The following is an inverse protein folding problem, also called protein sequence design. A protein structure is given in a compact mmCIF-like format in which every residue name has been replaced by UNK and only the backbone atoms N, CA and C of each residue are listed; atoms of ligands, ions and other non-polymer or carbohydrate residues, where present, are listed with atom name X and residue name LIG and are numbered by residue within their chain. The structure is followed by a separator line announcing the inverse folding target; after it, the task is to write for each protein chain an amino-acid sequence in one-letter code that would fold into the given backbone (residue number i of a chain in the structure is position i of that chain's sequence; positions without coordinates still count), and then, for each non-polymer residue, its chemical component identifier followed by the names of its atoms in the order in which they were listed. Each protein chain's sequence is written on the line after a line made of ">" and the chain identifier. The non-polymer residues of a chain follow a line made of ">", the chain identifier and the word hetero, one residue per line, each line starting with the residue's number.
data_IF_991505692593
#
_entry.id   IF_991505692593
#
_cell.length_a   1.000
_cell.length_b   1.000
_cell.length_c   1.000
_cell.angle_alpha   90.00
_cell.angle_beta   90.00
_cell.angle_gamma   90.00
#
_symmetry.space_group_name_H-M   'P 1'
#
loop_
_entity.id
_entity.type
_entity.pdbx_description
1 polymer ?
#
# COMPACT_ATOMS: atom_id res chain seq x y z
N UNK A 1 -28.84 -7.55 -41.97
CA UNK A 1 -29.11 -6.99 -40.59
C UNK A 1 -28.39 -7.78 -39.31
N UNK A 2 -28.61 -9.15 -39.46
CA UNK A 2 -28.45 -10.09 -38.67
C UNK A 2 -26.70 -9.88 -38.49
N UNK A 3 -26.28 -10.04 -39.58
CA UNK A 3 -24.51 -10.41 -39.75
C UNK A 3 -23.80 -8.86 -39.65
N UNK A 4 -24.21 -7.60 -39.69
CA UNK A 4 -24.22 -6.58 -38.77
C UNK A 4 -24.31 -6.53 -37.65
N UNK A 5 -25.17 -7.21 -36.91
CA UNK A 5 -25.45 -7.04 -35.34
C UNK A 5 -24.09 -8.07 -34.78
N UNK A 6 -24.10 -9.42 -35.25
CA UNK A 6 -23.29 -10.44 -34.71
C UNK A 6 -21.87 -9.94 -35.27
N UNK A 7 -21.60 -8.87 -35.91
CA UNK A 7 -19.77 -8.55 -36.46
C UNK A 7 -19.64 -7.56 -35.40
N UNK A 8 -20.56 -6.60 -35.05
CA UNK A 8 -20.75 -5.86 -34.08
C UNK A 8 -20.20 -6.26 -32.55
N UNK A 9 -21.46 -7.59 -31.69
CA UNK A 9 -20.83 -7.98 -31.05
C UNK A 9 -19.54 -8.95 -30.98
N UNK A 10 -18.86 -9.02 -32.02
CA UNK A 10 -17.70 -10.14 -32.13
C UNK A 10 -16.68 -8.98 -32.22
N UNK A 11 -16.65 -7.74 -32.05
CA UNK A 11 -15.69 -6.76 -32.26
C UNK A 11 -16.00 -6.32 -30.43
N UNK A 12 -16.66 -6.14 -30.33
CA UNK A 12 -16.93 -5.56 -29.31
C UNK A 12 -16.62 -6.54 -27.83
N UNK A 13 -16.71 -7.96 -28.07
CA UNK A 13 -16.31 -9.13 -27.32
C UNK A 13 -14.59 -8.71 -27.29
N UNK A 14 -14.02 -8.63 -28.69
CA UNK A 14 -12.45 -8.43 -28.83
C UNK A 14 -11.77 -7.93 -27.87
N UNK A 15 -12.76 -6.24 -28.45
CA UNK A 15 -11.94 -5.02 -27.86
C UNK A 15 -12.23 -5.12 -26.23
N UNK A 16 -12.99 -6.19 -25.46
CA UNK A 16 -13.08 -6.06 -23.86
C UNK A 16 -12.26 -6.72 -23.48
N UNK A 17 -11.74 -8.22 -24.50
CA UNK A 17 -10.86 -9.40 -24.43
C UNK A 17 -9.68 -8.73 -23.84
N UNK A 18 -9.11 -7.91 -25.10
CA UNK A 18 -7.92 -7.28 -25.21
C UNK A 18 -7.53 -6.31 -23.68
N UNK A 19 -8.66 -5.75 -23.96
CA UNK A 19 -8.57 -4.34 -22.55
C UNK A 19 -8.58 -5.43 -21.29
N UNK A 20 -8.70 -6.59 -20.32
CA UNK A 20 -8.60 -7.65 -19.48
C UNK A 20 -7.41 -8.00 -19.67
N UNK A 21 -7.06 -8.55 -21.07
CA UNK A 21 -5.89 -9.15 -20.78
C UNK A 21 -4.16 -8.35 -20.78
N UNK A 22 -4.75 -7.04 -21.20
CA UNK A 22 -3.71 -6.09 -20.80
C UNK A 22 -3.34 -5.29 -19.61
N UNK A 23 -4.60 -5.63 -18.20
CA UNK A 23 -4.78 -5.37 -17.15
C UNK A 23 -3.80 -6.60 -16.83
N UNK A 24 -4.29 -7.84 -17.05
CA UNK A 24 -3.79 -8.73 -16.35
C UNK A 24 -2.29 -9.42 -16.41
N UNK A 25 -1.58 -8.91 -17.65
CA UNK A 25 -0.38 -8.82 -17.76
C UNK A 25 0.11 -7.71 -16.86
N UNK A 26 -0.65 -6.86 -16.45
CA UNK A 26 0.73 -5.84 -15.13
C UNK A 26 0.37 -6.00 -14.04
N UNK A 27 -1.38 -6.53 -13.21
CA UNK A 27 -1.52 -7.01 -12.31
C UNK A 27 -0.39 -8.15 -11.95
N UNK A 28 -0.72 -8.94 -12.74
CA UNK A 28 0.22 -9.98 -12.76
C UNK A 28 1.80 -9.76 -12.40
N UNK A 29 1.86 -8.88 -12.69
CA UNK A 29 3.94 -8.50 -12.20
C UNK A 29 4.01 -8.16 -10.94
N UNK A 30 2.82 -7.33 -10.70
CA UNK A 30 1.94 -6.76 -8.94
C UNK A 30 2.27 -8.40 -8.06
N UNK A 31 1.99 -9.44 -8.60
CA UNK A 31 1.59 -10.42 -7.60
C UNK A 31 3.04 -11.66 -8.23
N UNK A 32 3.87 -11.33 -7.62
CA UNK A 32 4.78 -12.19 -8.49
C UNK A 32 5.70 -12.30 -6.98
N UNK A 33 6.37 -13.28 -7.04
CA UNK A 33 7.70 -13.48 -5.42
C UNK A 33 8.56 -12.65 -5.73
N UNK A 34 9.44 -12.55 -6.80
CA UNK A 34 10.21 -11.41 -6.66
C UNK A 34 9.88 -10.09 -6.15
N UNK A 35 8.97 -9.69 -6.49
CA UNK A 35 8.41 -8.68 -6.38
C UNK A 35 7.69 -8.55 -4.68
N UNK A 36 7.58 -9.33 -4.21
CA UNK A 36 7.18 -9.56 -2.73
C UNK A 36 8.48 -9.67 -1.79
N UNK A 37 9.50 -9.60 -2.62
CA UNK A 37 11.16 -9.72 -1.72
C UNK A 37 11.35 -8.23 -2.30
N UNK A 38 11.43 -7.66 -2.82
CA UNK A 38 11.45 -6.59 -3.63
C UNK A 38 10.76 -5.65 -2.81
N UNK A 39 9.83 -5.25 -1.99
CA UNK A 39 8.87 -4.78 -1.37
C UNK A 39 9.74 -5.01 -0.30
N UNK A 40 9.51 -6.10 0.27
CA UNK A 40 10.05 -6.39 1.51
C UNK A 40 11.60 -6.06 2.14
N UNK A 41 12.32 -5.85 1.38
CA UNK A 41 13.60 -5.72 1.08
C UNK A 41 13.93 -3.83 0.95
N UNK A 42 12.67 -3.24 0.74
CA UNK A 42 12.86 -2.22 0.68
C UNK A 42 12.15 -1.20 2.55
N UNK A 43 11.74 -1.81 3.07
CA UNK A 43 10.60 -2.00 4.48
C UNK A 43 11.80 -1.28 5.32
N UNK A 44 12.92 -1.63 5.54
CA UNK A 44 14.05 -1.83 6.45
C UNK A 44 14.13 0.11 6.53
N UNK A 45 14.69 0.27 5.36
CA UNK A 45 14.82 1.34 4.97
C UNK A 45 14.03 2.84 5.00
N UNK A 46 12.82 2.22 4.42
CA UNK A 46 11.68 3.38 4.83
C UNK A 46 11.52 3.67 6.04
N UNK A 47 11.59 2.52 7.15
CA UNK A 47 11.13 2.58 8.80
C UNK A 47 12.28 3.38 8.83
N UNK A 48 13.53 3.15 8.89
CA UNK A 48 14.87 4.02 9.38
C UNK A 48 14.51 5.63 8.97
N UNK A 49 14.29 5.68 7.42
CA UNK A 49 13.77 7.17 7.15
C UNK A 49 12.98 7.84 7.83
N UNK A 50 11.84 7.37 8.05
CA UNK A 50 10.84 7.55 8.65
C UNK A 50 10.82 7.71 9.87
N UNK A 51 11.80 6.88 10.71
CA UNK A 51 11.94 7.28 12.52
C UNK A 51 13.03 8.38 12.26
N UNK A 52 14.11 8.17 11.91
CA UNK A 52 14.38 9.07 11.91
C UNK A 52 14.17 11.02 11.67
N UNK A 53 12.99 11.23 10.71
CA UNK A 53 12.89 12.36 10.59
C UNK A 53 11.77 12.69 11.68
N UNK A 54 10.66 11.86 13.07
CA UNK A 54 10.06 11.93 13.66
C UNK A 54 10.46 11.92 14.83
N UNK A 55 12.59 12.01 15.03
CA UNK A 55 13.22 12.50 15.57
C UNK A 55 13.13 13.56 16.13
N UNK A 56 14.01 14.39 14.73
CA UNK A 56 13.53 15.41 14.41
C UNK A 56 12.35 16.64 15.37
N UNK A 57 11.76 15.96 14.99
CA UNK A 57 10.48 17.04 15.18
C UNK A 57 9.91 18.29 14.04
N UNK A 58 10.36 17.87 13.48
CA UNK A 58 9.71 18.44 12.05
C UNK A 58 8.02 17.17 11.79
N UNK A 59 7.60 18.18 12.48
CA UNK A 59 5.84 17.69 11.84
C UNK A 59 5.57 18.15 10.88
N UNK A 60 5.71 17.37 9.77
CA UNK A 60 5.11 17.86 8.56
C UNK A 60 4.12 17.24 8.09
N UNK A 61 2.77 18.10 8.84
CA UNK A 61 1.67 17.25 8.34
C UNK A 61 1.17 17.51 7.14
N UNK A 62 1.76 18.37 6.42
CA UNK A 62 1.42 18.82 4.89
C UNK A 62 2.27 18.44 3.71
N UNK A 63 3.85 17.85 4.15
CA UNK A 63 4.49 17.99 2.87
C UNK A 63 4.76 16.88 2.34
N UNK A 64 3.91 16.80 1.01
CA UNK A 64 3.38 15.03 0.40
C UNK A 64 5.78 15.39 -0.37
N UNK A 65 6.28 14.21 0.07
CA UNK A 65 7.47 14.32 -0.19
C UNK A 65 8.16 13.83 -1.60
N UNK A 66 9.13 14.67 -1.93
CA UNK A 66 9.42 14.37 -3.13
C UNK A 66 9.83 12.82 -3.56
N UNK A 67 9.53 12.49 -4.58
CA UNK A 67 9.73 11.13 -4.95
C UNK A 67 11.35 10.54 -4.83
N UNK A 68 12.23 10.90 -4.88
CA UNK A 68 13.50 10.67 -4.37
C UNK A 68 13.49 10.71 -2.72
N UNK A 69 12.42 10.82 -1.80
CA UNK A 69 13.03 11.20 -0.58
C UNK A 69 12.71 9.53 -0.25
N UNK A 70 13.58 8.80 1.08
CA UNK A 70 13.92 7.62 1.61
C UNK A 70 12.37 6.68 1.90
N UNK A 71 11.52 7.31 2.37
CA UNK A 71 10.01 7.10 2.88
C UNK A 71 9.34 6.64 1.72
N UNK A 72 9.88 6.75 -0.04
CA UNK A 72 9.15 6.72 -0.54
C UNK A 72 9.58 5.21 -1.58
N UNK A 73 8.89 4.66 -1.82
CA UNK A 73 9.07 3.23 -2.27
C UNK A 73 8.18 3.20 -4.09
N UNK A 74 9.09 2.98 -5.29
CA UNK A 74 8.50 2.74 -6.09
C UNK A 74 9.09 1.58 -6.79
N UNK A 75 8.36 0.63 -7.04
CA UNK A 75 8.94 -0.82 -7.26
C UNK A 75 8.83 -1.10 -8.64
N UNK A 76 9.54 -2.02 -9.14
CA UNK A 76 9.90 -2.15 -10.45
C UNK A 76 8.21 -2.54 -11.81
N UNK A 77 7.68 -2.86 -10.44
CA UNK A 77 6.18 -2.99 -11.08
C UNK A 77 4.97 -2.07 -10.89
N UNK A 78 5.46 -0.91 -10.75
CA UNK A 78 4.81 0.31 -10.57
C UNK A 78 3.95 0.66 -9.29
N UNK A 79 4.25 -0.51 -8.39
CA UNK A 79 3.61 -0.23 -7.03
C UNK A 79 4.15 0.76 -6.46
N UNK A 80 3.80 2.00 -5.26
CA UNK A 80 3.88 3.00 -5.21
C UNK A 80 3.84 3.11 -3.58
N UNK A 81 4.76 3.20 -3.00
CA UNK A 81 4.21 2.73 -1.27
C UNK A 81 4.86 4.62 -0.86
N UNK A 82 4.34 5.09 0.11
CA UNK A 82 5.02 6.38 0.91
C UNK A 82 4.19 5.92 2.55
N UNK A 83 5.41 6.01 3.00
CA UNK A 83 5.31 6.07 5.07
C UNK A 83 5.90 7.00 5.85
N UNK A 84 4.97 7.58 6.73
CA UNK A 84 5.55 8.61 7.55
C UNK A 84 5.09 7.97 8.99
N UNK A 85 5.68 8.87 10.12
CA UNK A 85 5.50 8.32 11.62
C UNK A 85 5.20 10.01 11.77
N UNK A 86 4.18 10.88 11.85
CA UNK A 86 3.78 12.00 12.80
C UNK A 86 3.49 11.95 14.70
N UNK A 87 4.50 12.94 14.98
CA UNK A 87 4.17 12.93 16.33
C UNK A 87 2.89 14.08 16.74
N UNK A 88 1.78 13.70 17.57
CA UNK A 88 0.84 14.17 18.39
C UNK A 88 0.65 13.93 19.75
N UNK A 89 1.15 14.39 20.50
CA UNK A 89 1.41 14.64 21.88
C UNK A 89 2.79 13.79 22.31
N UNK A 90 1.94 12.99 22.91
CA UNK A 90 2.28 11.52 23.50
C UNK A 90 2.17 10.09 22.64
N UNK A 91 1.50 10.57 21.37
CA UNK A 91 1.41 9.44 20.66
C UNK A 91 2.05 9.23 18.82
N UNK A 92 2.43 8.17 18.41
CA UNK A 92 2.82 8.80 17.27
C UNK A 92 1.79 7.59 16.02
N UNK A 93 1.70 8.35 15.33
CA UNK A 93 0.80 8.66 14.43
C UNK A 93 1.53 7.82 12.99
N UNK A 94 1.36 6.80 12.40
CA UNK A 94 2.28 5.98 11.75
C UNK A 94 0.89 6.33 10.42
N UNK A 95 1.32 6.31 9.08
CA UNK A 95 0.46 6.81 7.90
C UNK A 95 1.60 6.12 6.87
N UNK A 96 0.71 5.09 6.15
CA UNK A 96 1.29 4.92 4.80
C UNK A 96 0.21 4.53 3.30
N UNK A 97 0.26 4.64 2.44
CA UNK A 97 -0.25 4.84 1.26
C UNK A 97 0.40 4.14 0.14
N UNK A 98 -0.29 2.99 -0.01
CA UNK A 98 0.13 2.08 -1.46
C UNK A 98 -0.72 2.64 -2.69
N UNK A 99 -0.70 2.70 -4.00
CA UNK A 99 -0.94 3.29 -5.05
C UNK A 99 -0.28 2.30 -6.23
N UNK A 100 -0.88 2.33 -7.17
CA UNK A 100 -0.11 2.33 -8.65
C UNK A 100 -0.01 2.96 -9.52
N UNK A 101 1.31 3.25 -9.69
CA UNK A 101 1.95 4.74 -10.55
C UNK A 101 1.19 5.29 -11.82
N UNK A 102 0.59 6.42 -11.66
CA UNK A 102 -0.58 6.98 -12.88
C UNK A 102 -1.88 5.83 -13.01
N UNK A 103 -2.46 5.11 -12.64
CA UNK A 103 -3.35 4.02 -12.55
C UNK A 103 -4.51 3.72 -11.57
N UNK A 104 -5.87 3.76 -11.27
CA UNK A 104 -6.27 3.27 -10.37
C UNK A 104 -5.99 1.73 -9.79
N UNK A 105 -5.97 1.75 -8.49
CA UNK A 105 -5.37 0.68 -7.60
C UNK A 105 -6.72 -0.48 -7.18
N UNK A 106 -6.46 -1.52 -7.92
CA UNK A 106 -7.32 -2.65 -7.45
C UNK A 106 -7.28 -3.23 -5.83
N UNK A 107 -8.55 -2.99 -5.62
CA UNK A 107 -8.79 -3.52 -4.03
C UNK A 107 -7.61 -4.60 -3.69
N UNK A 108 -7.31 -5.67 -4.59
CA UNK A 108 -6.66 -6.28 -4.12
C UNK A 108 -5.28 -5.89 -4.01
N UNK A 109 -4.63 -5.47 -4.59
CA UNK A 109 -3.38 -4.53 -4.63
C UNK A 109 -3.33 -3.64 -3.78
N UNK A 110 -4.34 -2.71 -3.21
CA UNK A 110 -4.07 -1.63 -2.56
C UNK A 110 -4.39 -2.63 -0.81
N UNK A 111 -5.46 -2.92 -0.54
CA UNK A 111 -5.34 -3.82 0.83
C UNK A 111 -4.53 -4.91 1.05
N UNK A 112 -3.99 -5.88 -0.31
CA UNK A 112 -2.86 -7.01 0.14
C UNK A 112 -1.84 -6.16 0.19
N UNK A 113 -1.44 -5.16 -0.41
CA UNK A 113 0.07 -4.92 0.30
C UNK A 113 -0.06 -4.03 1.18
N UNK A 114 -1.24 -3.04 1.30
CA UNK A 114 -1.31 -2.38 2.48
C UNK A 114 -1.33 -3.84 4.36
N UNK A 115 -1.45 -4.69 4.01
CA UNK A 115 -1.80 -5.76 5.33
C UNK A 115 -0.50 -6.58 5.16
N UNK A 116 0.07 -6.74 4.01
CA UNK A 116 1.61 -7.14 4.11
C UNK A 116 2.67 -6.71 4.62
N UNK A 117 2.75 -5.13 4.21
CA UNK A 117 3.47 -3.84 4.73
C UNK A 117 3.00 -3.65 6.56
N UNK A 118 2.19 -4.09 7.07
CA UNK A 118 1.65 -4.22 8.08
C UNK A 118 2.35 -5.67 8.87
N UNK A 119 2.08 -6.41 8.01
CA UNK A 119 2.58 -7.68 8.57
C UNK A 119 4.35 -7.77 9.34
N UNK A 120 4.92 -7.28 8.07
CA UNK A 120 6.55 -7.50 7.62
C UNK A 120 7.12 -6.18 8.89
N UNK A 121 5.77 -5.24 9.32
CA UNK A 121 6.40 -4.66 10.68
C UNK A 121 6.01 -5.18 11.86
N UNK A 122 5.27 -6.39 12.06
CA UNK A 122 4.22 -7.11 13.19
C UNK A 122 3.46 -6.51 13.83
N UNK A 123 2.60 -5.47 12.84
CA UNK A 123 1.53 -4.82 13.59
C UNK A 123 0.04 -5.41 13.02
N UNK A 124 -0.39 -5.88 14.27
CA UNK A 124 -1.90 -6.45 14.30
C UNK A 124 -3.04 -5.84 13.42
N UNK A 125 -3.39 -6.81 12.47
CA UNK A 125 -4.48 -6.21 11.46
C UNK A 125 -5.54 -5.12 12.25
N UNK A 126 -5.98 -5.83 13.38
CA UNK A 126 -6.87 -5.27 14.31
C UNK A 126 -6.63 -3.47 14.92
N UNK A 127 -5.38 -2.94 14.47
CA UNK A 127 -4.64 -1.79 14.97
C UNK A 127 -4.64 -1.29 13.67
N UNK A 128 -5.19 -1.05 12.60
CA UNK A 128 -4.91 -0.56 11.23
C UNK A 128 -6.46 0.24 11.12
N UNK A 129 -6.44 1.32 10.43
CA UNK A 129 -7.36 2.09 9.77
C UNK A 129 -6.91 1.90 8.41
N UNK A 130 -7.93 1.63 7.50
CA UNK A 130 -7.64 1.41 5.90
C UNK A 130 -8.46 1.93 5.15
N UNK A 131 -8.29 3.28 4.73
CA UNK A 131 -9.53 4.45 4.28
C UNK A 131 -8.89 4.07 2.76
N UNK A 132 -9.78 4.60 1.58
CA UNK A 132 -9.54 4.89 0.17
C UNK A 132 -10.04 5.71 -0.29
N UNK A 133 -8.94 6.62 -0.72
CA UNK A 133 -8.96 8.06 -1.54
C UNK A 133 -9.93 8.03 -2.80
N UNK A 134 -10.61 9.00 -3.13
CA UNK A 134 -11.23 9.09 -4.34
C UNK A 134 -10.21 8.61 -5.68
N UNK A 135 -8.92 9.30 -5.71
CA UNK A 135 -8.05 8.77 -6.45
C UNK A 135 -7.31 7.72 -6.43
N UNK A 136 -8.20 6.79 -5.83
CA UNK A 136 -7.64 5.12 -5.98
C UNK A 136 -6.12 4.71 -4.85
N UNK A 137 -6.33 5.80 -4.10
CA UNK A 137 -5.05 5.02 -3.06
C UNK A 137 -5.20 5.17 -2.10
N UNK A 138 -5.04 3.57 -1.21
CA UNK A 138 -5.22 3.17 -0.21
C UNK A 138 -3.90 4.00 0.93
N UNK A 139 -5.06 4.67 1.49
CA UNK A 139 -4.35 5.01 3.04
C UNK A 139 -4.38 4.03 4.19
N UNK A 140 -3.49 3.64 5.10
CA UNK A 140 -3.51 2.89 6.54
C UNK A 140 -2.67 3.77 7.56
N UNK A 141 -3.34 3.89 8.48
CA UNK A 141 -3.31 4.21 9.68
C UNK A 141 -3.00 3.31 10.59
N UNK A 142 -1.75 3.69 11.79
CA UNK A 142 -2.17 2.77 13.26
C UNK A 142 -0.90 3.83 13.78
N UNK A 143 -1.37 3.67 15.50
CA UNK A 143 -1.19 4.53 16.78
C UNK A 143 -0.22 3.80 17.26
N UNK A 144 0.92 4.76 18.23
CA UNK A 144 1.80 3.67 18.57
C UNK A 144 2.12 4.97 19.95
N UNK A 145 2.03 4.43 21.33
CA UNK A 145 2.65 5.30 22.49
C UNK A 145 3.76 5.41 22.31
N UNK A 146 4.47 6.46 23.32
CA UNK A 146 5.83 6.44 23.28
C UNK A 146 6.65 5.12 23.34
N UNK A 147 6.64 4.17 24.37
CA UNK A 147 7.12 3.18 24.73
C UNK A 147 6.98 2.10 23.40
N UNK A 148 5.69 1.95 22.80
CA UNK A 148 5.55 0.95 21.46
C UNK A 148 6.28 1.51 20.24
N UNK A 149 6.35 3.22 20.52
CA UNK A 149 7.53 3.72 19.24
C UNK A 149 8.48 3.48 19.48
N UNK A 150 9.45 3.11 20.71
CA UNK A 150 10.88 2.96 20.98
C UNK A 150 11.10 1.30 20.39
N UNK A 151 9.95 0.57 21.20
CA UNK A 151 9.97 -0.85 20.58
C UNK A 151 9.54 -1.23 19.34
N UNK A 152 9.25 -0.53 18.78
CA UNK A 152 9.01 -0.46 17.16
C UNK A 152 10.16 -0.09 17.08
N UNK A 153 10.79 1.04 17.30
CA UNK A 153 11.65 1.09 16.47
C UNK A 153 12.94 0.30 16.75
N UNK A 154 13.33 -0.19 17.62
CA UNK A 154 14.38 -1.50 17.67
C UNK A 154 14.08 -2.85 17.08
N UNK A 155 12.68 -2.93 16.43
CA UNK A 155 11.74 -3.99 15.87
C UNK A 155 12.89 -4.68 14.47
N UNK A 156 13.81 -5.44 14.41
CA UNK A 156 13.98 -5.82 13.28
C UNK A 156 12.85 -6.25 12.53
N UNK A 157 13.14 -5.88 11.09
CA UNK A 157 12.36 -6.46 10.15
C UNK A 157 13.01 -7.64 9.20
N UNK A 158 12.34 -8.69 9.19
CA UNK A 158 12.87 -10.09 8.45
C UNK A 158 12.71 -9.66 7.33
N UNK A 159 14.23 -10.36 6.85
CA UNK A 159 14.48 -10.74 5.13
C UNK A 159 13.70 -12.09 5.00
N UNK A 160 12.62 -11.78 4.38
CA UNK A 160 12.43 -13.19 3.49
C UNK A 160 12.96 -13.56 2.54
N UNK A 161 13.50 -15.15 2.48
CA UNK A 161 13.02 -15.56 0.72
C UNK A 161 12.17 -15.43 -0.11
N UNK A 162 12.23 -16.02 -1.30
CA UNK A 162 10.72 -15.62 -1.97
C UNK A 162 9.96 -16.49 -1.90
N UNK A 163 9.81 -17.55 -1.63
CA UNK A 163 9.01 -18.76 -0.76
C UNK A 163 8.39 -17.93 0.41
N UNK A 164 8.91 -17.79 1.49
CA UNK A 164 8.43 -17.04 2.67
C UNK A 164 7.51 -15.66 2.30
N UNK A 165 7.89 -14.87 1.14
CA UNK A 165 7.27 -13.75 0.93
C UNK A 165 5.97 -13.90 0.54
N UNK A 166 6.14 -15.05 -0.26
CA UNK A 166 4.92 -15.26 -0.88
C UNK A 166 3.48 -15.88 -0.53
N UNK A 167 3.99 -16.85 0.59
CA UNK A 167 3.22 -17.42 1.36
C UNK A 167 2.58 -16.87 2.50
N UNK A 168 3.49 -15.27 3.20
CA UNK A 168 3.26 -14.54 3.80
C UNK A 168 1.94 -13.29 3.19
N UNK A 169 2.40 -13.03 2.15
CA UNK A 169 1.32 -12.12 1.08
C UNK A 169 0.19 -12.94 0.88
N UNK A 170 -0.03 -14.88 0.40
CA UNK A 170 -0.97 -15.16 0.46
C UNK A 170 -1.82 -14.68 1.77
N UNK A 171 -1.55 -15.13 2.45
CA UNK A 171 -2.09 -15.21 3.94
C UNK A 171 -2.67 -13.81 4.17
N UNK A 172 -1.71 -12.35 4.06
CA UNK A 172 -2.28 -11.64 4.02
C UNK A 172 -3.66 -11.24 2.74
N UNK A 173 -3.58 -11.04 1.72
CA UNK A 173 -4.66 -11.76 0.69
C UNK A 173 -5.82 -12.61 1.21
N UNK A 174 -5.78 -13.34 1.99
CA UNK A 174 -6.62 -14.07 2.54
C UNK A 174 -7.56 -13.39 3.57
N UNK A 175 -6.50 -12.39 4.08
CA UNK A 175 -7.32 -11.59 5.42
C UNK A 175 -8.02 -10.72 5.07
N UNK A 176 -7.97 -10.28 3.95
CA UNK A 176 -8.59 -8.79 3.19
C UNK A 176 -9.78 -9.09 3.47
N UNK A 177 -10.56 -10.16 3.32
CA UNK A 177 -11.91 -10.20 3.96
C UNK A 177 -12.30 -9.98 5.20
N UNK A 178 -11.27 -9.91 6.35
CA UNK A 178 -11.85 -9.51 7.56
C UNK A 178 -11.70 -8.24 7.61
N UNK A 179 -11.42 -7.27 6.98
CA UNK A 179 -10.64 -5.52 6.76
C UNK A 179 -11.96 -4.59 6.23
N UNK A 180 -12.23 -3.89 7.24
CA UNK A 180 -12.88 -2.81 6.34
C UNK A 180 -12.90 -1.78 6.27
N UNK A 181 -12.82 -1.21 5.06
CA UNK A 181 -11.91 0.17 4.28
C UNK A 181 -13.15 0.83 4.03
N UNK A 182 -12.75 1.89 4.53
CA UNK A 182 -14.25 3.10 4.62
C UNK A 182 -13.33 4.43 3.92
N UNK A 183 -14.43 4.80 2.83
CA UNK A 183 -14.12 5.43 1.93
C UNK A 183 -13.62 7.00 2.74
N UNK A 184 -12.58 7.55 2.03
CA UNK A 184 -11.84 8.98 2.93
C UNK A 184 -12.94 10.03 2.78
N UNK A 185 -13.50 10.32 3.42
CA UNK A 185 -14.45 11.48 3.58
C UNK A 185 -13.61 13.12 3.36
N UNK A 186 -13.50 12.89 2.08
CA UNK A 186 -12.76 14.61 1.58
C UNK A 186 -13.10 15.95 2.33
N UNK A 187 -14.29 15.66 2.74
CA UNK A 187 -15.41 16.61 3.41
C UNK A 187 -14.70 17.36 4.93
N UNK A 188 -14.28 16.15 5.80
CA UNK A 188 -13.65 16.27 7.07
C UNK A 188 -11.94 17.01 7.04
N UNK A 189 -11.62 17.12 5.93
CA UNK A 189 -9.82 17.60 5.83
C UNK A 189 -10.16 19.41 5.87
N UNK A 190 -10.95 19.74 5.76
CA UNK A 190 -10.81 21.14 5.14
C UNK A 190 -11.19 21.94 6.69
N UNK A 191 -11.14 21.40 7.75
CA UNK A 191 -11.59 21.82 8.84
C UNK A 191 -10.65 21.56 10.10
N UNK A 192 -9.33 21.21 10.11
CA UNK A 192 -7.98 20.79 10.81
C UNK A 192 -6.88 22.04 10.41
#
# INVERSE_FOLDING_TARGET
>A
MIWVIVGGILVIVAIFALWIRSRDKKYSKVFTDPHYVEFAGALPRMKAAALSRSEDGEDDDEEMPAPDDERVLQTSAGLAVFYTIHRRGDRYIHHYSVSLAGEYTASAVGIGFSLYFASLLGIPIEQLTLQLSEAGVFHTEFTRSGGEQAAFADRRIETLTPEAASLRFTRCLRQRESVTVTPMDVTAAETQ
#
